data_IF_993482215031
#
_entry.id   IF_993482215031
#
_cell.length_a   1.000
_cell.length_b   1.000
_cell.length_c   1.000
_cell.angle_alpha   90.00
_cell.angle_beta   90.00
_cell.angle_gamma   90.00
#
_symmetry.space_group_name_H-M   'P 1'
#
loop_
_entity.id
_entity.type
_entity.pdbx_description
1 polymer ?
#
# COMPACT_ATOMS: atom_id res chain seq x y z
N UNK A 1 -31.48 5.70 -5.87
CA UNK A 1 -30.77 6.62 -5.92
C UNK A 1 -29.35 6.01 -5.54
N UNK A 2 -28.77 5.55 -6.86
CA UNK A 2 -27.22 5.10 -6.86
C UNK A 2 -26.34 6.17 -5.50
N UNK A 3 -25.43 5.36 -4.82
CA UNK A 3 -24.56 6.36 -3.89
C UNK A 3 -23.84 6.68 -4.62
N UNK A 4 -23.46 8.06 -4.81
CA UNK A 4 -22.10 8.74 -5.82
C UNK A 4 -20.83 8.37 -5.06
N UNK A 5 -19.97 8.16 -5.88
CA UNK A 5 -18.48 8.24 -5.71
C UNK A 5 -17.84 8.74 -4.48
N UNK A 6 -18.29 10.09 -3.99
CA UNK A 6 -17.99 10.42 -2.91
C UNK A 6 -18.37 10.34 -1.74
N UNK A 7 -19.66 10.03 -1.72
CA UNK A 7 -20.61 9.38 -0.48
C UNK A 7 -19.74 8.17 0.15
N UNK A 8 -19.68 7.02 -1.28
CA UNK A 8 -18.66 5.86 -0.95
C UNK A 8 -17.76 6.03 -0.08
N UNK A 9 -16.55 7.11 -0.79
CA UNK A 9 -15.24 7.29 -0.34
C UNK A 9 -15.24 8.14 1.28
N UNK A 10 -16.56 8.54 1.38
CA UNK A 10 -16.26 9.69 3.05
C UNK A 10 -16.92 8.08 3.66
N UNK A 11 -17.86 7.41 3.41
CA UNK A 11 -18.07 6.26 4.53
C UNK A 11 -17.06 5.05 4.54
N UNK A 12 -15.95 5.25 3.78
CA UNK A 12 -14.96 4.04 3.87
C UNK A 12 -13.99 4.75 4.87
N UNK A 13 -13.65 5.93 4.92
CA UNK A 13 -12.94 7.13 5.62
C UNK A 13 -13.59 6.69 7.39
N UNK A 14 -14.91 7.02 7.14
CA UNK A 14 -15.49 6.72 8.44
C UNK A 14 -15.30 5.35 9.23
N UNK A 15 -15.67 4.36 8.47
CA UNK A 15 -15.40 2.82 8.91
C UNK A 15 -13.83 2.91 9.24
N UNK A 16 -12.66 3.30 8.81
CA UNK A 16 -11.27 3.27 9.27
C UNK A 16 -11.40 4.13 10.95
N UNK A 17 -11.67 4.90 10.85
CA UNK A 17 -12.52 5.83 12.19
C UNK A 17 -12.48 4.81 13.01
N UNK A 18 -13.95 4.27 13.02
CA UNK A 18 -14.32 3.42 14.01
C UNK A 18 -14.03 2.48 14.22
N UNK A 19 -12.63 1.58 13.52
CA UNK A 19 -11.42 0.77 13.55
C UNK A 19 -10.02 1.27 14.56
N UNK A 20 -10.40 2.25 14.72
CA UNK A 20 -9.59 3.12 15.60
C UNK A 20 -8.23 3.31 14.42
N UNK A 21 -8.79 3.29 13.43
CA UNK A 21 -7.64 4.15 12.18
C UNK A 21 -7.48 5.28 11.88
N UNK A 22 -6.06 5.85 12.08
CA UNK A 22 -6.03 7.57 11.36
C UNK A 22 -6.29 7.21 9.81
N UNK A 23 -7.77 7.94 9.36
CA UNK A 23 -6.85 7.10 7.33
C UNK A 23 -6.28 8.17 6.88
N UNK A 24 -5.66 9.39 7.65
CA UNK A 24 -4.80 10.29 7.09
C UNK A 24 -3.93 10.44 8.05
N UNK A 25 -2.50 9.56 8.29
CA UNK A 25 -1.32 9.71 9.43
C UNK A 25 -0.36 10.76 8.62
N UNK A 26 0.32 11.58 9.58
CA UNK A 26 0.92 12.80 9.50
C UNK A 26 2.03 12.24 8.81
N UNK A 27 2.58 10.99 9.51
CA UNK A 27 3.59 10.04 9.03
C UNK A 27 3.97 9.14 8.82
N UNK A 28 4.48 7.97 8.02
CA UNK A 28 4.50 6.47 7.61
C UNK A 28 6.28 6.08 7.54
N UNK A 29 6.93 5.06 8.00
CA UNK A 29 8.03 5.02 8.51
C UNK A 29 8.35 4.07 7.02
N UNK A 30 9.16 4.83 6.36
CA UNK A 30 9.66 3.73 4.89
C UNK A 30 10.98 3.27 5.06
N UNK A 31 11.27 2.08 4.24
CA UNK A 31 13.03 1.78 4.43
C UNK A 31 13.22 2.05 3.13
N UNK A 32 12.97 1.99 2.07
CA UNK A 32 13.05 2.01 0.61
C UNK A 32 11.93 3.04 -0.02
N UNK A 33 12.05 2.98 -1.30
CA UNK A 33 11.66 3.87 -2.36
C UNK A 33 11.08 2.40 -3.48
N UNK A 34 9.98 2.75 -4.03
CA UNK A 34 9.47 1.87 -5.33
C UNK A 34 11.10 1.38 -6.44
N UNK A 35 11.63 2.40 -6.93
CA UNK A 35 12.63 2.29 -7.44
C UNK A 35 13.93 1.51 -7.08
N UNK A 36 14.21 1.89 -5.65
CA UNK A 36 15.20 0.62 -5.23
C UNK A 36 14.53 -0.95 -4.91
N UNK A 37 13.22 -0.83 -4.44
CA UNK A 37 12.89 -2.38 -4.18
C UNK A 37 13.11 -2.97 -5.62
N UNK A 38 12.38 -2.02 -6.83
CA UNK A 38 12.79 -2.82 -8.29
C UNK A 38 14.31 -3.49 -8.62
N UNK A 39 15.09 -2.24 -8.33
CA UNK A 39 16.22 -2.73 -8.74
C UNK A 39 16.74 -4.20 -7.61
N UNK A 40 16.18 -3.73 -6.45
CA UNK A 40 16.99 -5.42 -5.82
C UNK A 40 15.73 -6.51 -6.34
N UNK A 41 14.69 -6.28 -6.34
CA UNK A 41 13.61 -7.76 -7.11
C UNK A 41 14.33 -8.07 -8.56
N UNK A 42 14.73 -7.18 -9.26
CA UNK A 42 15.34 -7.57 -10.35
C UNK A 42 16.84 -8.53 -10.28
N UNK A 43 17.10 -7.73 -9.48
CA UNK A 43 18.64 -8.97 -9.21
C UNK A 43 18.45 -10.62 -8.68
N UNK A 44 17.10 -10.80 -8.30
CA UNK A 44 16.41 -12.30 -7.82
C UNK A 44 16.52 -13.08 -9.03
N UNK A 45 16.96 -14.06 -9.00
CA UNK A 45 17.26 -15.34 -9.62
C UNK A 45 15.36 -15.68 -9.46
N UNK A 46 14.81 -16.52 -10.53
CA UNK A 46 13.57 -17.29 -10.77
C UNK A 46 13.27 -18.14 -9.20
N UNK A 47 13.95 -18.93 -9.01
CA UNK A 47 14.11 -19.65 -7.83
C UNK A 47 14.93 -19.21 -6.90
N UNK A 48 14.99 -17.92 -6.14
CA UNK A 48 15.06 -16.83 -4.87
C UNK A 48 14.14 -15.86 -4.52
N UNK A 49 12.92 -15.98 -5.20
CA UNK A 49 11.67 -15.32 -5.33
C UNK A 49 10.97 -15.82 -3.79
N UNK A 50 10.99 -16.74 -3.46
CA UNK A 50 10.77 -17.22 -2.03
C UNK A 50 11.70 -16.91 -1.26
N UNK A 51 12.95 -16.13 -0.98
CA UNK A 51 13.45 -15.46 -0.05
C UNK A 51 12.64 -14.85 1.24
N UNK A 52 12.69 -14.59 1.98
CA UNK A 52 12.18 -13.78 2.98
C UNK A 52 12.71 -13.30 4.10
N UNK A 53 14.23 -13.36 3.83
CA UNK A 53 15.22 -12.41 4.30
C UNK A 53 15.18 -10.89 4.51
N UNK A 54 14.96 -10.15 3.23
CA UNK A 54 14.68 -8.88 3.05
C UNK A 54 13.25 -8.02 3.19
N UNK A 55 13.24 -7.83 4.50
CA UNK A 55 11.73 -7.24 4.97
C UNK A 55 11.98 -6.10 4.14
N UNK A 56 10.85 -5.12 3.64
CA UNK A 56 10.87 -3.48 2.66
C UNK A 56 9.60 -3.10 3.55
N UNK A 57 9.37 -1.95 3.64
CA UNK A 57 8.35 -0.75 3.64
C UNK A 57 8.61 0.34 2.81
N UNK A 58 7.56 -0.04 2.10
CA UNK A 58 7.41 1.14 0.48
C UNK A 58 5.87 1.93 1.30
N UNK A 59 5.75 3.03 0.34
CA UNK A 59 4.86 3.86 0.88
C UNK A 59 3.99 4.60 -1.08
N UNK A 60 2.98 4.42 -1.40
CA UNK A 60 2.62 4.97 -3.08
C UNK A 60 1.22 5.45 -2.77
N UNK A 61 0.84 5.29 -4.14
CA UNK A 61 -0.45 5.44 -4.42
C UNK A 61 -1.11 4.20 -4.93
N UNK A 62 -2.41 3.35 -4.50
CA UNK A 62 -2.67 2.69 -5.51
C UNK A 62 -3.77 3.19 -6.67
N UNK A 63 -2.88 2.37 -7.87
CA UNK A 63 -2.84 2.86 -9.46
C UNK A 63 -4.34 2.00 -9.72
N UNK A 64 -3.43 0.93 -9.59
CA UNK A 64 -4.79 0.02 -10.00
C UNK A 64 -4.93 -1.70 -9.37
N UNK A 65 -6.27 -1.96 -9.12
CA UNK A 65 -6.32 -3.27 -8.20
C UNK A 65 -6.59 -4.40 -9.13
N UNK A 66 -5.97 -5.39 -9.61
CA UNK A 66 -6.13 -6.26 -10.09
C UNK A 66 -7.46 -7.21 -9.01
N UNK A 67 -8.70 -7.28 -9.92
CA UNK A 67 -9.68 -7.78 -9.46
C UNK A 67 -9.66 -9.04 -9.34
#
# INVERSE_FOLDING_TARGET
MEEGLKSQREKKAATLRNLGLDPFPTQVDRTHTAAEVIAIISNFLPDQTNDTSTKVSIVGRIMARIS
#
